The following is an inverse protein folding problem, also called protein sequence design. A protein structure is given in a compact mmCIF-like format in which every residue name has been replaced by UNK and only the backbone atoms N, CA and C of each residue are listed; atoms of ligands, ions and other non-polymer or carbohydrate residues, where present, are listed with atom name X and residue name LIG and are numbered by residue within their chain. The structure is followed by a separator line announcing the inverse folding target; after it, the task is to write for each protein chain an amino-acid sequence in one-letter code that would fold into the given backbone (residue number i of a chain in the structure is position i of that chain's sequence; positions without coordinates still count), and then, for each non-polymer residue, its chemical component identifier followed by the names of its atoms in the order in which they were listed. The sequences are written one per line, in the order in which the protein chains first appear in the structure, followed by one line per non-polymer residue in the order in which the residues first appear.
data_IF_854069122128
#
_entry.id   IF_854069122128
#
_cell.length_a   1.000
_cell.length_b   1.000
_cell.length_c   1.000
_cell.angle_alpha   90.00
_cell.angle_beta   90.00
_cell.angle_gamma   90.00
#
_symmetry.space_group_name_H-M   'P 1'
#
loop_
_entity.id
_entity.type
_entity.pdbx_description
1 polymer ?
#
# COMPACT_ATOMS: atom_id res chain seq x y z
N UNK A 1 -30.61 -35.23 -47.12
CA UNK A 1 -29.87 -35.50 -46.00
C UNK A 1 -28.49 -34.65 -45.52
N UNK A 2 -28.73 -33.55 -45.16
CA UNK A 2 -27.54 -32.43 -45.17
C UNK A 2 -27.35 -32.40 -43.48
N UNK A 3 -26.11 -33.06 -43.17
CA UNK A 3 -25.51 -33.08 -41.83
C UNK A 3 -24.89 -31.86 -41.53
N UNK A 4 -25.47 -31.35 -40.83
CA UNK A 4 -25.02 -29.76 -40.13
C UNK A 4 -23.74 -29.97 -38.83
N UNK A 5 -22.93 -30.03 -39.22
CA UNK A 5 -21.66 -30.13 -38.27
C UNK A 5 -22.03 -28.95 -37.35
N UNK A 6 -21.99 -28.86 -36.29
CA UNK A 6 -21.49 -27.89 -35.07
C UNK A 6 -20.50 -28.01 -34.48
N UNK A 7 -20.27 -26.69 -35.18
CA UNK A 7 -18.82 -26.43 -34.62
C UNK A 7 -18.49 -25.63 -33.09
N UNK A 8 -18.57 -26.69 -32.08
CA UNK A 8 -18.57 -26.10 -30.50
C UNK A 8 -17.39 -25.11 -30.33
N UNK A 9 -17.27 -24.21 -30.26
CA UNK A 9 -16.21 -23.22 -30.24
C UNK A 9 -16.03 -23.22 -28.98
N UNK A 10 -14.51 -23.72 -28.19
CA UNK A 10 -14.00 -24.02 -26.75
C UNK A 10 -13.23 -22.70 -26.56
N UNK A 11 -13.75 -21.33 -25.81
CA UNK A 11 -13.57 -20.48 -25.60
C UNK A 11 -12.50 -20.94 -24.11
N UNK A 12 -11.04 -20.80 -24.56
CA UNK A 12 -10.24 -21.31 -23.31
C UNK A 12 -10.56 -20.17 -22.20
N UNK A 13 -11.04 -20.36 -21.08
CA UNK A 13 -11.01 -19.79 -19.55
C UNK A 13 -10.08 -19.53 -19.39
N UNK A 14 -9.22 -18.06 -19.86
CA UNK A 14 -8.60 -17.24 -19.10
C UNK A 14 -8.29 -17.51 -17.85
N UNK A 15 -7.35 -18.39 -16.63
CA UNK A 15 -7.42 -18.38 -15.30
C UNK A 15 -6.70 -17.33 -15.02
N UNK A 16 -6.98 -16.65 -13.96
CA UNK A 16 -6.93 -15.03 -13.60
C UNK A 16 -5.49 -15.92 -12.58
N UNK A 17 -4.78 -15.22 -12.41
CA UNK A 17 -3.45 -15.79 -11.47
C UNK A 17 -4.18 -15.42 -10.25
N UNK A 18 -3.75 -16.37 -9.20
CA UNK A 18 -4.28 -16.06 -7.96
C UNK A 18 -3.85 -14.76 -7.45
N UNK A 19 -4.33 -13.94 -6.81
CA UNK A 19 -3.80 -13.26 -6.06
C UNK A 19 -2.87 -13.40 -4.86
N UNK A 20 -2.23 -12.25 -3.92
CA UNK A 20 -1.61 -13.18 -2.64
C UNK A 20 -2.34 -13.01 -2.01
N UNK A 21 -2.41 -14.14 -0.84
CA UNK A 21 -3.65 -14.38 -0.01
C UNK A 21 -2.56 -13.04 0.99
N UNK A 22 -3.50 -12.20 1.62
CA UNK A 22 -2.70 -11.20 2.95
C UNK A 22 -3.36 -11.64 4.07
N UNK A 23 -1.90 -11.61 5.18
CA UNK A 23 -2.51 -11.92 6.44
C UNK A 23 -2.15 -10.45 7.14
N UNK A 24 -3.20 -9.96 7.98
CA UNK A 24 -2.75 -9.04 8.58
C UNK A 24 -2.05 -9.47 9.80
N UNK A 25 -2.21 -10.44 10.89
CA UNK A 25 -1.57 -10.55 11.74
C UNK A 25 -0.18 -10.83 11.39
N UNK A 26 0.42 -11.25 10.39
CA UNK A 26 1.40 -11.16 9.75
C UNK A 26 1.98 -10.15 9.73
N UNK A 27 1.36 -9.30 9.21
CA UNK A 27 1.29 -7.40 8.70
C UNK A 27 1.60 -6.83 10.04
N UNK A 28 0.89 -7.13 10.88
CA UNK A 28 1.34 -6.93 12.35
C UNK A 28 2.64 -6.58 12.80
N UNK A 29 3.20 -7.77 12.56
CA UNK A 29 4.82 -8.18 13.21
C UNK A 29 5.80 -7.27 11.93
N UNK A 30 5.65 -7.51 10.50
CA UNK A 30 6.35 -6.58 9.56
C UNK A 30 6.20 -4.93 9.83
N UNK A 31 4.87 -4.98 10.70
CA UNK A 31 4.66 -2.98 11.48
C UNK A 31 5.84 -2.87 12.30
N UNK A 32 6.32 -3.93 12.97
CA UNK A 32 7.23 -3.52 13.85
C UNK A 32 8.35 -2.93 13.71
N UNK A 33 8.66 -2.88 12.77
CA UNK A 33 10.07 -2.24 12.31
C UNK A 33 9.75 -0.38 11.81
N UNK A 34 8.38 -0.37 11.47
CA UNK A 34 7.32 1.03 11.19
C UNK A 34 7.50 1.67 12.98
N UNK A 35 7.07 1.20 13.86
CA UNK A 35 6.39 1.44 15.03
C UNK A 35 7.44 2.26 15.83
N UNK A 36 8.63 2.41 15.53
CA UNK A 36 9.61 3.37 16.31
C UNK A 36 9.51 4.52 15.67
N UNK A 37 8.93 4.92 14.73
CA UNK A 37 8.51 6.51 13.64
C UNK A 37 6.88 6.52 13.11
N UNK A 38 6.44 5.59 13.29
CA UNK A 38 4.71 6.01 12.94
C UNK A 38 3.96 5.18 14.31
N UNK A 39 2.27 5.63 14.37
CA UNK A 39 1.63 5.49 15.18
C UNK A 39 0.34 4.94 13.83
N UNK A 40 -0.61 4.37 14.27
CA UNK A 40 -1.85 3.86 13.39
C UNK A 40 -3.07 4.47 14.39
N UNK A 41 -3.14 4.11 15.77
CA UNK A 41 -4.05 4.73 16.30
C UNK A 41 -4.85 5.71 15.53
N UNK A 42 -6.25 6.54 16.04
CA UNK A 42 -6.78 7.63 16.13
C UNK A 42 -6.25 8.70 16.87
N UNK A 43 -6.06 9.87 16.86
CA UNK A 43 -5.58 10.76 17.47
C UNK A 43 -4.32 10.40 17.70
N UNK A 44 -3.72 9.66 17.20
CA UNK A 44 -2.27 8.62 17.67
C UNK A 44 -1.14 10.16 17.19
N UNK A 45 -0.13 10.28 18.07
CA UNK A 45 0.81 11.23 18.05
C UNK A 45 1.86 10.85 16.35
N UNK A 46 2.26 12.16 16.00
CA UNK A 46 3.26 12.14 15.34
C UNK A 46 4.45 12.01 15.74
N UNK A 47 5.32 10.99 14.95
CA UNK A 47 6.67 11.16 15.95
C UNK A 47 7.95 11.57 14.61
N UNK A 48 8.94 10.66 14.17
CA UNK A 48 9.78 10.92 13.13
C UNK A 48 8.96 10.73 12.03
N UNK A 49 7.61 9.87 12.22
CA UNK A 49 7.19 9.69 10.98
C UNK A 49 5.50 10.30 11.23
N UNK A 50 4.37 10.20 10.29
CA UNK A 50 3.31 11.09 10.57
C UNK A 50 2.70 9.57 11.10
N UNK A 51 1.68 10.09 11.83
CA UNK A 51 0.36 8.92 12.30
C UNK A 51 -0.25 8.71 11.29
N UNK A 52 -0.37 7.58 11.09
CA UNK A 52 -1.12 6.96 9.58
C UNK A 52 -2.64 6.53 9.73
N UNK A 53 -3.20 7.30 10.98
CA UNK A 53 -4.55 6.69 10.96
C UNK A 53 -5.13 7.83 9.87
N UNK A 54 -6.26 6.79 9.09
CA UNK A 54 -7.00 7.59 7.50
C UNK A 54 -5.71 7.42 6.60
N UNK A 55 -4.96 7.12 6.72
CA UNK A 55 -4.15 7.08 5.60
C UNK A 55 -4.56 6.92 4.08
N UNK A 56 -5.34 5.48 3.94
CA UNK A 56 -6.07 5.37 2.73
C UNK A 56 -6.83 6.32 2.36
N UNK A 57 -6.81 6.37 0.79
CA UNK A 57 -7.34 7.58 0.24
C UNK A 57 -7.09 9.00 0.71
N UNK A 58 -5.38 9.19 1.14
CA UNK A 58 -5.24 10.32 1.27
C UNK A 58 -4.47 10.81 0.73
N UNK A 59 -4.34 12.56 -0.09
CA UNK A 59 -3.24 12.83 -0.72
C UNK A 59 -1.74 12.54 0.20
N UNK A 60 -0.76 11.95 -0.22
CA UNK A 60 0.73 12.12 0.17
C UNK A 60 1.06 13.47 0.65
N UNK A 61 1.47 13.56 1.75
CA UNK A 61 1.87 14.24 2.14
C UNK A 61 1.29 15.81 2.79
N UNK A 62 0.11 15.66 2.95
CA UNK A 62 -0.95 16.47 3.70
C UNK A 62 -1.51 16.31 5.07
N UNK A 63 -0.89 15.27 6.06
CA UNK A 63 -1.35 15.01 7.24
C UNK A 63 -1.01 16.50 7.99
N UNK A 64 -1.53 17.50 8.68
CA UNK A 64 -1.52 18.29 9.41
C UNK A 64 -0.61 18.30 10.30
N UNK A 65 0.32 19.46 10.54
CA UNK A 65 1.00 18.85 11.78
C UNK A 65 2.44 18.21 12.14
N UNK A 66 2.46 17.81 10.39
CA UNK A 66 3.98 16.98 10.41
C UNK A 66 4.75 17.46 9.27
N UNK A 67 5.61 17.51 9.78
CA UNK A 67 6.72 18.51 8.64
C UNK A 67 6.96 17.26 7.38
N UNK A 68 6.77 17.19 6.14
CA UNK A 68 7.32 16.27 5.16
C UNK A 68 8.44 16.65 4.41
N UNK A 69 8.92 16.03 3.70
CA UNK A 69 10.33 16.16 2.97
C UNK A 69 9.85 17.23 1.60
N UNK A 70 10.55 18.13 0.72
CA UNK A 70 9.75 18.79 -0.05
C UNK A 70 10.01 17.77 -1.58
N UNK A 71 10.47 16.68 -1.48
CA UNK A 71 10.09 15.20 -2.58
C UNK A 71 8.72 14.83 -2.21
N UNK A 72 8.49 14.60 -0.90
CA UNK A 72 6.75 14.08 -0.37
C UNK A 72 5.95 14.87 -0.98
N UNK A 73 5.87 16.39 -0.57
CA UNK A 73 5.10 17.06 -0.62
C UNK A 73 4.43 17.09 -1.98
N UNK A 74 5.64 17.43 -2.90
CA UNK A 74 5.49 17.79 -4.45
C UNK A 74 5.01 16.23 -5.14
N UNK A 75 5.11 15.34 -4.36
CA UNK A 75 4.46 14.01 -5.10
C UNK A 75 2.71 14.03 -4.80
N UNK A 76 2.33 14.51 -3.59
CA UNK A 76 1.02 14.96 -3.39
C UNK A 76 0.25 15.50 -4.33
N UNK A 77 1.40 17.08 -4.09
CA UNK A 77 0.68 18.42 -5.18
C UNK A 77 0.78 17.90 -6.51
N UNK A 78 1.36 16.57 -7.35
CA UNK A 78 1.56 16.16 -8.45
C UNK A 78 0.38 14.78 -8.56
N UNK A 79 -0.74 14.75 -7.46
CA UNK A 79 -1.63 13.80 -7.28
C UNK A 79 -1.64 12.43 -6.75
N UNK A 80 0.11 12.14 -6.07
CA UNK A 80 0.22 10.57 -5.23
C UNK A 80 -1.07 10.97 -4.29
N UNK A 81 -2.03 10.01 -4.38
CA UNK A 81 -3.00 9.86 -3.07
C UNK A 81 -2.72 7.80 -2.75
N UNK A 82 -2.70 8.13 -1.55
CA UNK A 82 -2.35 6.28 -1.14
C UNK A 82 -3.21 5.58 -0.97
N UNK A 83 -3.06 4.66 -1.67
CA UNK A 83 -4.16 3.25 -1.80
C UNK A 83 -3.37 2.40 -2.01
N UNK A 84 -3.39 0.86 -1.62
CA UNK A 84 -3.04 -0.16 -2.05
C UNK A 84 -1.88 -0.36 -2.41
N UNK A 85 -2.28 0.17 -3.98
CA UNK A 85 -1.30 0.07 -5.43
C UNK A 85 -0.56 1.11 -5.14
N UNK A 86 -0.53 2.34 -4.89
CA UNK A 86 0.29 3.60 -4.38
C UNK A 86 1.26 3.20 -3.46
N UNK A 87 0.96 2.52 -2.36
CA UNK A 87 1.50 2.19 -1.28
C UNK A 87 2.40 1.09 -1.65
N UNK A 88 2.31 0.15 -2.04
CA UNK A 88 3.05 -0.89 -2.30
C UNK A 88 4.13 -0.90 -2.75
N UNK A 89 4.66 0.07 -4.21
CA UNK A 89 5.93 0.65 -4.60
C UNK A 89 6.62 1.42 -3.56
N UNK A 90 5.76 2.10 -2.90
CA UNK A 90 6.84 2.86 -1.76
C UNK A 90 7.23 2.31 -0.48
N UNK A 91 6.46 1.08 -0.31
CA UNK A 91 6.87 0.16 0.74
C UNK A 91 8.18 -1.07 0.22
N UNK A 92 7.88 -1.19 -1.31
CA UNK A 92 9.22 -1.58 -1.25
C UNK A 92 10.61 -0.97 -1.74
N UNK A 93 10.49 0.37 -2.38
CA UNK A 93 11.96 1.03 -2.11
C UNK A 93 11.34 2.64 -2.11
N UNK A 94 10.83 3.42 -0.83
CA UNK A 94 11.21 4.54 -0.55
C UNK A 94 12.01 5.54 -1.27
N UNK A 95 13.03 4.95 -1.47
CA UNK A 95 14.03 6.32 -2.34
C UNK A 95 13.52 6.09 -3.59
N UNK A 96 13.21 5.40 -4.25
CA UNK A 96 12.87 5.24 -5.97
C UNK A 96 11.33 5.55 -6.15
N UNK A 97 10.60 5.45 -5.26
CA UNK A 97 9.16 5.82 -5.31
C UNK A 97 8.84 7.52 -5.09
N UNK A 98 10.24 7.96 -3.99
CA UNK A 98 9.95 9.22 -3.65
C UNK A 98 11.46 9.75 -3.70
N UNK A 99 12.18 10.11 -4.71
CA UNK A 99 13.67 10.63 -4.59
C UNK A 99 13.61 11.84 -3.76
N UNK A 100 14.54 11.99 -2.45
CA UNK A 100 14.61 12.63 -1.64
C UNK A 100 13.75 13.05 -0.57
N UNK A 101 13.02 11.40 -0.38
CA UNK A 101 12.04 11.85 0.64
C UNK A 101 13.26 11.25 2.28
N UNK A 102 12.22 12.08 2.99
CA UNK A 102 13.13 11.65 4.01
C UNK A 102 12.86 10.51 5.31
N UNK A 103 12.17 9.81 5.22
CA UNK A 103 11.48 8.20 5.50
C UNK A 103 13.21 7.31 5.46
N UNK A 104 14.11 7.11 6.64
CA UNK A 104 14.84 6.44 7.06
C UNK A 104 14.76 5.00 6.98
N UNK A 105 14.14 3.93 5.80
CA UNK A 105 13.58 3.01 5.26
C UNK A 105 13.74 2.47 4.27
N UNK A 106 14.52 1.05 4.38
CA UNK A 106 15.68 0.86 3.01
C UNK A 106 14.42 -0.20 1.91
N UNK A 107 13.37 -0.29 2.64
CA UNK A 107 12.20 -0.75 2.16
C UNK A 107 11.72 -2.57 2.14
N UNK A 108 11.06 -3.05 1.50
CA UNK A 108 10.85 -4.74 1.82
C UNK A 108 10.62 -5.12 0.59
N UNK A 109 11.40 -5.95 0.86
CA UNK A 109 11.97 -6.76 -0.72
C UNK A 109 11.20 -8.23 -1.03
N UNK A 110 10.45 -8.36 -0.05
CA UNK A 110 9.38 -9.83 -0.06
C UNK A 110 8.04 -9.40 -0.66
N UNK A 111 7.34 -9.63 -1.46
CA UNK A 111 6.01 -8.95 -1.87
C UNK A 111 4.77 -9.73 -1.10
N UNK A 112 4.97 -10.95 -0.39
CA UNK A 112 4.24 -11.65 0.64
C UNK A 112 4.26 -10.56 2.19
N UNK A 113 5.40 -10.21 2.68
CA UNK A 113 5.50 -8.98 3.22
C UNK A 113 4.61 -7.73 3.26
N UNK A 114 5.01 -7.20 1.85
CA UNK A 114 4.31 -5.99 1.76
C UNK A 114 2.56 -6.13 1.59
N UNK A 115 2.09 -7.22 1.07
CA UNK A 115 0.83 -7.79 1.17
C UNK A 115 0.27 -7.27 2.56
N UNK A 116 0.48 -8.18 3.45
CA UNK A 116 0.29 -8.74 4.75
C UNK A 116 0.47 -7.37 5.45
N UNK A 117 1.49 -6.34 5.75
CA UNK A 117 1.50 -5.11 5.79
C UNK A 117 0.19 -4.49 5.32
N UNK A 118 0.28 -4.19 4.24
CA UNK A 118 -0.99 -3.25 3.39
C UNK A 118 -2.52 -3.67 4.09
N UNK A 119 -2.41 -4.93 4.09
CA UNK A 119 -3.82 -5.37 4.72
C UNK A 119 -3.99 -5.47 6.54
N UNK A 120 -2.55 -5.00 7.19
CA UNK A 120 -2.82 -5.00 8.70
C UNK A 120 -2.93 -3.56 8.78
N UNK A 121 -2.01 -2.35 7.55
CA UNK A 121 -2.66 -0.78 7.51
C UNK A 121 -4.21 -1.07 7.40
N UNK A 122 -4.56 -1.35 6.66
CA UNK A 122 -5.87 -1.56 6.37
C UNK A 122 -7.10 -1.10 7.34
N UNK A 123 -6.63 -2.54 8.24
CA UNK A 123 -7.35 -2.56 9.55
C UNK A 123 -7.21 -1.89 10.70
N UNK A 124 -5.81 -1.52 10.77
CA UNK A 124 -5.35 -0.54 11.70
C UNK A 124 -5.72 0.92 11.69
N UNK A 125 -5.70 1.02 10.22
CA UNK A 125 -6.15 2.84 10.23
C UNK A 125 -6.99 3.40 9.42
N UNK A 126 -8.06 2.24 10.05
CA UNK A 126 -9.34 2.34 10.15
C UNK A 126 -10.23 2.89 8.07
N UNK A 127 -9.30 2.11 7.64
CA UNK A 127 -9.95 2.21 5.89
C UNK A 127 -10.87 1.37 6.25
N UNK A 128 -12.35 1.82 5.14
CA UNK A 128 -13.16 1.42 4.83
C UNK A 128 -12.96 0.26 4.05
N UNK A 129 -13.50 -1.20 3.94
CA UNK A 129 -13.43 -1.64 3.00
C UNK A 129 -14.40 -2.02 2.02
#
# INVERSE_FOLDING_TARGET
MSLRLALALVVPLAGAAPALAADAAAGQRVFNQCRACHTVEQGGRNGVGPNLHGIFGRTAGSIEGFRYSAAMKARGEAGLVWTPETLAPYLRNPREAVPGGSMAFAGLRNEQQIADLIAYLQQATGASR
#
